data_IF_770426611699
#
_entry.id   IF_770426611699
#
_cell.length_a   1.000
_cell.length_b   1.000
_cell.length_c   1.000
_cell.angle_alpha   90.00
_cell.angle_beta   90.00
_cell.angle_gamma   90.00
#
_symmetry.space_group_name_H-M   'P 1'
#
loop_
_entity.id
_entity.type
_entity.pdbx_description
1 polymer ?
#
# COMPACT_ATOMS: atom_id res chain seq x y z
N UNK A 1 -8.21 -73.06 76.20
CA UNK A 1 -7.78 -73.02 74.83
C UNK A 1 -6.46 -73.59 74.52
N UNK A 2 -6.60 -74.84 73.09
CA UNK A 2 -4.80 -75.11 73.06
C UNK A 2 -3.98 -74.45 72.06
N UNK A 3 -2.98 -74.12 72.36
CA UNK A 3 -2.16 -73.08 72.01
C UNK A 3 -1.81 -72.76 70.35
N UNK A 4 -2.11 -74.29 69.94
CA UNK A 4 -2.24 -74.38 68.80
C UNK A 4 -3.28 -74.19 67.99
N UNK A 5 -4.66 -73.93 68.93
CA UNK A 5 -5.84 -73.14 68.22
C UNK A 5 -5.76 -71.48 67.83
N UNK A 6 -5.17 -71.05 69.18
CA UNK A 6 -4.39 -69.34 69.20
C UNK A 6 -3.50 -69.56 68.00
N UNK A 7 -2.54 -69.71 67.93
CA UNK A 7 -1.29 -69.81 66.32
C UNK A 7 -1.90 -69.57 64.97
N UNK A 8 -2.73 -70.86 65.08
CA UNK A 8 -3.74 -70.54 63.96
C UNK A 8 -4.60 -69.63 63.55
N UNK A 9 -5.56 -69.24 64.28
CA UNK A 9 -6.00 -68.03 64.70
C UNK A 9 -5.50 -66.99 63.93
N UNK A 10 -4.66 -66.97 64.44
CA UNK A 10 -3.14 -65.81 64.34
C UNK A 10 -2.85 -65.72 62.76
N UNK A 11 -2.42 -66.97 62.51
CA UNK A 11 -2.34 -66.84 61.21
C UNK A 11 -3.38 -66.88 60.05
N UNK A 12 -4.76 -67.32 60.17
CA UNK A 12 -5.49 -66.96 59.88
C UNK A 12 -5.99 -65.38 59.45
N UNK A 13 -5.61 -64.71 60.76
CA UNK A 13 -5.98 -63.00 60.50
C UNK A 13 -4.66 -62.47 59.95
N UNK A 14 -3.41 -62.96 59.81
CA UNK A 14 -2.61 -62.60 59.35
C UNK A 14 -3.19 -62.28 57.89
N UNK A 15 -3.39 -64.01 57.55
CA UNK A 15 -3.52 -64.16 55.79
C UNK A 15 -4.53 -62.93 55.31
N UNK A 16 -5.66 -62.95 56.05
CA UNK A 16 -6.79 -62.28 55.59
C UNK A 16 -6.14 -60.57 55.35
N UNK A 17 -5.40 -60.15 56.54
CA UNK A 17 -5.12 -58.77 56.77
C UNK A 17 -3.79 -58.61 55.01
N UNK A 18 -3.15 -59.35 54.76
CA UNK A 18 -2.32 -59.45 53.84
C UNK A 18 -2.86 -59.48 52.43
N UNK A 19 -3.95 -60.08 52.55
CA UNK A 19 -4.46 -59.96 51.14
C UNK A 19 -5.54 -58.86 51.13
N UNK A 20 -6.32 -58.47 52.10
CA UNK A 20 -6.89 -57.18 52.22
C UNK A 20 -6.03 -55.83 51.50
N UNK A 21 -4.66 -55.96 52.14
CA UNK A 21 -3.46 -55.09 51.87
C UNK A 21 -3.54 -55.29 50.21
N UNK A 22 -3.04 -56.70 49.60
CA UNK A 22 -2.52 -56.58 48.59
C UNK A 22 -4.31 -55.75 48.04
N UNK A 23 -5.74 -56.50 47.91
CA UNK A 23 -6.30 -56.08 46.86
C UNK A 23 -6.17 -53.97 47.26
N UNK A 24 -6.07 -53.30 48.35
CA UNK A 24 -5.88 -52.29 48.40
C UNK A 24 -4.61 -51.75 47.97
N UNK A 25 -3.24 -51.78 47.81
CA UNK A 25 -2.76 -51.70 46.32
C UNK A 25 -2.35 -52.04 45.25
N UNK A 26 -3.50 -53.14 45.21
CA UNK A 26 -4.05 -53.47 43.22
C UNK A 26 -4.97 -52.07 43.08
N UNK A 27 -5.76 -51.68 43.84
CA UNK A 27 -6.59 -50.57 43.30
C UNK A 27 -5.66 -49.53 43.12
N UNK A 28 -5.20 -48.93 44.41
CA UNK A 28 -4.05 -47.94 44.16
C UNK A 28 -3.29 -47.39 42.91
N UNK A 29 -2.53 -48.80 42.74
CA UNK A 29 -2.03 -48.94 41.00
C UNK A 29 -2.84 -48.76 40.17
N UNK A 30 -4.12 -49.32 39.88
CA UNK A 30 -4.97 -48.92 38.85
C UNK A 30 -5.26 -47.34 38.82
N UNK A 31 -5.64 -46.71 40.11
CA UNK A 31 -5.77 -45.55 39.74
C UNK A 31 -5.20 -44.90 39.71
N UNK A 32 -3.93 -44.81 39.99
CA UNK A 32 -2.54 -44.13 39.63
C UNK A 32 -2.41 -44.42 38.08
N UNK A 33 -2.57 -45.18 37.71
CA UNK A 33 -2.46 -45.45 36.08
C UNK A 33 -3.70 -45.02 35.30
N UNK A 34 -4.67 -44.52 36.07
CA UNK A 34 -5.77 -44.43 35.16
C UNK A 34 -5.75 -42.32 35.00
N UNK A 35 -5.34 -42.02 35.93
CA UNK A 35 -4.56 -40.67 36.22
C UNK A 35 -3.20 -40.72 35.29
N UNK A 36 -2.72 -41.03 35.62
CA UNK A 36 -1.46 -40.71 34.59
C UNK A 36 -1.63 -40.60 33.19
N UNK A 37 -2.80 -41.75 32.69
CA UNK A 37 -3.00 -41.63 31.15
C UNK A 37 -4.47 -40.55 31.13
N UNK A 38 -4.66 -40.28 31.72
CA UNK A 38 -5.51 -39.08 31.63
C UNK A 38 -4.91 -38.01 31.57
N UNK A 39 -3.71 -37.57 32.52
CA UNK A 39 -2.54 -36.63 32.49
C UNK A 39 -1.99 -37.00 31.13
N UNK A 40 -1.90 -38.06 30.49
CA UNK A 40 -1.10 -37.96 29.01
C UNK A 40 -2.23 -37.74 28.44
N UNK A 41 -3.03 -37.78 27.91
CA UNK A 41 -4.05 -37.41 26.81
C UNK A 41 -4.13 -35.80 27.06
N UNK A 42 -4.59 -35.73 28.40
CA UNK A 42 -4.81 -34.12 28.40
C UNK A 42 -3.49 -32.88 27.76
N UNK A 43 -2.41 -33.70 28.25
CA UNK A 43 -1.07 -32.91 27.60
C UNK A 43 -1.00 -33.34 26.19
N UNK A 44 -1.19 -34.13 25.47
CA UNK A 44 -1.61 -34.63 23.89
C UNK A 44 -2.13 -33.72 23.37
N UNK A 45 -3.28 -33.88 23.98
CA UNK A 45 -4.42 -32.48 23.03
C UNK A 45 -3.87 -31.19 23.40
N UNK A 46 -3.47 -30.50 24.58
CA UNK A 46 -2.91 -28.98 24.98
C UNK A 46 -1.98 -28.75 23.36
N UNK A 47 -1.23 -29.51 23.68
CA UNK A 47 0.28 -29.47 22.57
C UNK A 47 -0.18 -29.83 21.53
N UNK A 48 -1.02 -30.62 20.76
CA UNK A 48 -1.73 -30.46 19.60
C UNK A 48 -2.52 -29.26 19.36
N UNK A 49 -3.49 -28.88 19.80
CA UNK A 49 -4.03 -27.76 20.01
C UNK A 49 -3.01 -26.83 19.66
N UNK A 50 -2.16 -26.52 20.45
CA UNK A 50 -0.65 -25.13 20.83
C UNK A 50 -0.62 -25.09 19.27
N UNK A 51 0.09 -26.43 18.82
CA UNK A 51 0.62 -26.57 17.60
C UNK A 51 -0.67 -26.29 16.73
N UNK A 52 -1.29 -26.65 16.81
CA UNK A 52 -2.42 -25.89 15.09
C UNK A 52 -2.59 -24.22 15.56
N UNK A 53 -2.27 -23.99 16.77
CA UNK A 53 -3.06 -22.70 16.91
C UNK A 53 -1.57 -21.47 16.21
N UNK A 54 -0.56 -21.81 16.76
CA UNK A 54 1.27 -21.22 16.47
C UNK A 54 0.78 -21.33 15.05
N UNK A 55 0.56 -22.60 14.22
CA UNK A 55 0.45 -22.97 12.56
C UNK A 55 -0.46 -22.04 11.66
N UNK A 56 -1.33 -21.96 12.52
CA UNK A 56 -2.67 -21.09 11.72
C UNK A 56 -2.08 -19.60 11.86
N UNK A 57 -1.65 -19.07 13.38
CA UNK A 57 -1.04 -17.41 13.08
C UNK A 57 0.36 -17.20 12.39
N UNK A 58 1.30 -18.17 12.51
CA UNK A 58 2.48 -18.22 10.96
C UNK A 58 1.20 -18.02 9.87
N UNK A 59 0.68 -18.66 9.27
CA UNK A 59 -0.05 -18.67 8.06
C UNK A 59 -0.76 -17.44 7.85
N UNK A 60 -1.28 -16.75 8.58
CA UNK A 60 -1.61 -15.75 8.65
C UNK A 60 -0.98 -14.18 9.22
N UNK A 61 0.34 -14.60 9.26
CA UNK A 61 0.96 -13.48 8.95
C UNK A 61 1.77 -13.88 7.82
N UNK A 62 2.53 -14.54 7.57
CA UNK A 62 2.86 -14.87 6.16
C UNK A 62 2.18 -14.40 5.27
N UNK A 63 0.40 -14.62 4.77
CA UNK A 63 -0.33 -14.29 4.11
C UNK A 63 -0.24 -13.01 3.90
N UNK A 64 -0.35 -12.20 5.15
CA UNK A 64 -0.63 -10.48 5.58
C UNK A 64 0.86 -9.67 5.07
N UNK A 65 1.56 -10.69 4.98
CA UNK A 65 3.57 -10.23 4.65
C UNK A 65 3.50 -10.28 2.85
N UNK A 66 2.77 -11.14 2.64
CA UNK A 66 2.52 -11.40 1.00
C UNK A 66 1.70 -10.54 0.67
N UNK A 67 0.73 -10.37 0.78
CA UNK A 67 -0.16 -8.92 0.24
C UNK A 67 0.53 -7.74 0.42
N UNK A 68 0.91 -7.42 1.44
CA UNK A 68 1.61 -6.19 1.54
C UNK A 68 2.63 -5.78 0.42
N UNK A 69 3.75 -6.66 0.59
CA UNK A 69 4.59 -6.85 -0.51
C UNK A 69 4.43 -6.56 -2.09
N UNK A 70 3.29 -7.51 -2.08
CA UNK A 70 2.48 -7.46 -3.00
C UNK A 70 2.06 -6.12 -3.71
N UNK A 71 1.15 -5.50 -2.51
CA UNK A 71 0.63 -3.90 -2.58
C UNK A 71 1.84 -2.87 -3.42
N UNK A 72 2.92 -3.20 -2.56
CA UNK A 72 4.22 -2.46 -2.61
C UNK A 72 4.64 -2.34 -3.73
N UNK A 73 4.85 -3.38 -4.16
CA UNK A 73 5.45 -3.59 -5.58
C UNK A 73 4.40 -3.20 -6.95
N UNK A 74 3.07 -3.46 -6.89
CA UNK A 74 1.92 -2.73 -7.72
C UNK A 74 2.12 -1.20 -7.72
N UNK A 75 2.00 -0.47 -6.56
CA UNK A 75 2.36 0.67 -6.53
C UNK A 75 3.42 1.68 -6.78
N UNK A 76 4.73 0.70 -6.64
CA UNK A 76 5.76 0.97 -7.01
C UNK A 76 5.89 0.99 -8.92
N UNK A 77 5.21 0.21 -9.01
CA UNK A 77 4.88 -0.14 -10.96
C UNK A 77 4.06 0.76 -11.42
N UNK A 78 2.73 0.96 -10.49
CA UNK A 78 2.36 2.14 -11.34
C UNK A 78 2.28 3.52 -11.25
N UNK A 79 3.20 3.75 -10.19
CA UNK A 79 4.13 4.95 -9.92
C UNK A 79 5.44 5.53 -10.99
N UNK A 80 5.88 4.10 -11.02
CA UNK A 80 6.76 4.04 -12.26
C UNK A 80 6.25 4.43 -13.86
N UNK A 81 5.30 3.87 -13.91
CA UNK A 81 4.36 4.18 -15.58
C UNK A 81 3.92 5.50 -15.57
N UNK A 82 3.52 6.17 -14.54
CA UNK A 82 3.03 7.38 -14.12
C UNK A 82 4.21 8.43 -14.88
N UNK A 83 5.11 8.20 -14.33
CA UNK A 83 6.19 8.78 -14.41
C UNK A 83 6.56 8.98 -15.32
N UNK A 84 6.82 7.61 -16.12
CA UNK A 84 7.39 7.62 -17.50
C UNK A 84 6.25 8.66 -18.45
N UNK A 85 5.19 8.20 -18.46
CA UNK A 85 3.89 8.73 -19.33
C UNK A 85 3.84 10.32 -18.82
N UNK A 86 4.22 10.65 -18.13
CA UNK A 86 4.11 12.36 -17.26
C UNK A 86 5.35 12.60 -18.46
N UNK A 87 6.84 12.34 -18.25
CA UNK A 87 7.75 12.95 -18.31
C UNK A 87 7.75 12.82 -20.38
N UNK A 88 7.02 11.94 -21.02
CA UNK A 88 6.63 11.65 -22.41
C UNK A 88 5.87 12.90 -22.92
N UNK A 89 4.82 12.49 -22.23
CA UNK A 89 3.59 13.80 -22.31
C UNK A 89 3.78 15.35 -22.20
N UNK A 90 5.18 15.44 -21.76
CA UNK A 90 5.30 16.93 -21.53
C UNK A 90 5.98 17.34 -22.53
N UNK A 91 7.05 16.10 -22.72
CA UNK A 91 7.35 16.13 -24.32
C UNK A 91 6.63 16.51 -25.29
N UNK A 92 5.43 15.90 -25.35
CA UNK A 92 4.87 15.98 -26.79
C UNK A 92 4.09 17.27 -26.29
N UNK A 93 3.87 18.36 -25.20
CA UNK A 93 3.40 19.20 -25.16
C UNK A 93 4.03 20.31 -25.63
N UNK A 94 5.33 20.06 -25.04
CA UNK A 94 6.23 21.05 -25.66
C UNK A 94 6.58 21.32 -27.22
N UNK A 95 6.31 19.48 -27.84
CA UNK A 95 6.52 19.60 -29.73
C UNK A 95 5.02 20.38 -30.37
N UNK A 96 3.77 20.21 -29.85
CA UNK A 96 2.69 20.85 -30.47
C UNK A 96 2.65 21.92 -29.63
N UNK A 97 3.59 22.84 -28.97
CA UNK A 97 3.47 24.20 -29.10
C UNK A 97 4.25 24.83 -29.76
N UNK A 98 5.28 24.60 -30.38
CA UNK A 98 6.03 24.50 -31.45
C UNK A 98 5.01 25.68 -32.71
N UNK A 99 4.40 24.25 -32.82
CA UNK A 99 3.25 24.68 -33.87
C UNK A 99 2.19 25.24 -33.47
N UNK A 100 1.64 25.66 -32.69
CA UNK A 100 0.30 26.06 -31.61
C UNK A 100 0.60 27.37 -31.23
N UNK A 101 1.63 27.94 -31.08
CA UNK A 101 1.88 28.95 -30.34
C UNK A 101 1.27 30.30 -30.97
N UNK A 102 1.51 30.25 -32.17
CA UNK A 102 0.31 31.75 -32.66
C UNK A 102 -0.94 31.75 -32.22
N UNK A 103 -1.80 30.56 -32.78
CA UNK A 103 -2.86 30.02 -32.33
C UNK A 103 -3.21 30.65 -30.81
N UNK A 104 -2.46 30.14 -29.98
CA UNK A 104 -2.62 30.55 -28.62
C UNK A 104 -2.72 31.90 -28.43
N UNK A 105 -1.84 32.87 -28.81
CA UNK A 105 -1.32 34.49 -28.56
C UNK A 105 -2.66 34.89 -29.24
N UNK A 106 -3.05 34.60 -30.21
CA UNK A 106 -4.36 35.29 -31.13
C UNK A 106 -6.06 34.79 -30.05
N UNK A 107 -5.58 33.54 -29.72
CA UNK A 107 -6.98 33.44 -28.80
C UNK A 107 -7.16 34.42 -27.68
N UNK A 108 -5.91 34.33 -26.59
CA UNK A 108 -6.01 34.88 -25.27
C UNK A 108 -5.70 36.61 -25.85
N UNK A 109 -6.02 37.16 -26.53
CA UNK A 109 -5.14 38.64 -27.03
C UNK A 109 -6.46 39.63 -26.94
N UNK A 110 -7.60 39.27 -26.89
CA UNK A 110 -8.86 39.54 -26.55
C UNK A 110 -8.56 39.91 -24.85
N UNK A 111 -8.75 38.96 -24.41
CA UNK A 111 -9.04 38.38 -22.77
C UNK A 111 -7.64 39.52 -21.94
N UNK A 112 -6.41 39.14 -22.50
CA UNK A 112 -5.80 39.77 -22.51
C UNK A 112 -5.35 41.42 -21.95
N UNK A 113 -5.53 42.09 -23.69
CA UNK A 113 -5.97 43.48 -23.51
C UNK A 113 -7.20 43.98 -22.85
N UNK A 114 -7.81 43.34 -22.13
CA UNK A 114 -9.23 43.91 -21.57
C UNK A 114 -8.89 44.11 -20.01
N UNK A 115 -7.64 43.83 -19.78
CA UNK A 115 -6.88 44.43 -18.36
C UNK A 115 -5.22 44.73 -19.13
N UNK A 116 -5.23 45.66 -17.77
CA UNK A 116 -3.80 46.72 -17.77
C UNK A 116 -2.65 45.92 -17.20
N UNK A 117 -2.23 44.28 -17.97
CA UNK A 117 -0.88 43.60 -17.72
C UNK A 117 0.17 44.80 -17.73
N UNK A 118 1.23 44.82 -16.93
CA UNK A 118 2.29 45.39 -17.03
C UNK A 118 3.58 44.64 -17.89
N UNK A 119 3.61 43.75 -17.72
CA UNK A 119 4.55 42.89 -17.53
C UNK A 119 4.32 41.25 -18.04
N UNK A 120 4.45 40.56 -19.52
CA UNK A 120 4.30 39.44 -19.65
C UNK A 120 5.67 39.06 -19.82
N UNK A 121 6.01 37.56 -19.23
CA UNK A 121 6.57 36.95 -18.59
C UNK A 121 6.53 35.33 -20.13
N UNK A 122 7.36 35.78 -20.68
CA UNK A 122 7.45 33.95 -22.11
C UNK A 122 9.17 33.58 -22.08
N UNK A 123 9.02 32.92 -23.32
CA UNK A 123 9.92 31.68 -23.55
C UNK A 123 10.50 32.87 -24.60
N UNK A 124 11.95 32.83 -24.69
CA UNK A 124 13.24 33.45 -25.36
C UNK A 124 12.28 33.00 -26.79
N UNK A 125 11.77 31.92 -27.07
CA UNK A 125 11.43 32.02 -28.78
C UNK A 125 10.38 32.24 -28.73
N UNK A 126 8.95 32.97 -28.09
CA UNK A 126 7.77 32.99 -27.98
C UNK A 126 7.65 34.54 -27.83
N UNK A 127 8.97 35.40 -27.82
CA UNK A 127 9.18 36.68 -27.09
C UNK A 127 8.49 37.78 -28.19
N UNK A 128 9.24 37.39 -29.80
CA UNK A 128 8.71 38.35 -30.79
C UNK A 128 7.20 37.93 -31.27
N UNK A 129 6.75 36.75 -30.95
CA UNK A 129 5.52 36.35 -31.29
C UNK A 129 4.54 37.00 -30.12
N UNK A 130 4.78 37.40 -29.07
CA UNK A 130 4.47 38.10 -27.80
C UNK A 130 4.23 39.57 -27.88
N UNK A 131 5.22 39.66 -28.54
CA UNK A 131 5.05 41.42 -28.61
C UNK A 131 4.33 42.03 -29.38
N UNK A 132 4.25 40.90 -30.20
CA UNK A 132 3.38 41.13 -31.72
C UNK A 132 1.91 41.44 -31.63
N UNK A 133 1.34 40.71 -30.56
CA UNK A 133 0.09 40.31 -30.04
C UNK A 133 -0.29 41.17 -28.90
N UNK A 134 0.98 41.29 -28.30
CA UNK A 134 0.59 42.14 -26.72
C UNK A 134 1.42 43.77 -26.82
N UNK A 135 1.44 44.62 -27.50
CA UNK A 135 1.71 45.53 -28.06
C UNK A 135 2.43 46.87 -26.75
N UNK A 136 0.96 46.58 -25.71
CA UNK A 136 1.04 47.39 -24.56
C UNK A 136 1.48 47.28 -23.23
N UNK A 137 2.05 45.57 -23.12
CA UNK A 137 2.47 45.21 -22.26
C UNK A 137 4.39 45.04 -22.21
N UNK A 138 5.12 45.00 -21.48
CA UNK A 138 6.34 44.83 -21.50
C UNK A 138 6.52 43.81 -21.62
N UNK A 139 7.06 42.71 -22.58
CA UNK A 139 7.73 41.38 -22.66
C UNK A 139 8.79 40.83 -22.62
N UNK A 140 9.02 40.09 -21.66
CA UNK A 140 10.20 40.15 -20.49
C UNK A 140 10.54 38.36 -20.87
N UNK A 141 11.43 37.91 -21.19
CA UNK A 141 12.04 36.38 -21.58
C UNK A 141 12.48 35.68 -20.34
N UNK A 142 11.55 34.58 -20.18
CA UNK A 142 12.55 33.77 -18.97
C UNK A 142 12.60 32.33 -19.30
N UNK A 143 13.77 32.42 -19.02
CA UNK A 143 14.46 30.57 -19.53
C UNK A 143 13.63 29.74 -18.81
N UNK A 144 13.02 29.78 -17.52
CA UNK A 144 11.95 28.77 -16.59
C UNK A 144 10.86 28.19 -17.99
N UNK A 145 10.24 28.84 -18.47
CA UNK A 145 8.59 29.41 -19.13
C UNK A 145 9.58 28.43 -20.88
N UNK A 146 8.61 26.87 -21.17
CA UNK A 146 8.88 26.21 -22.13
C UNK A 146 8.04 26.87 -23.27
N UNK A 147 7.07 27.56 -22.85
CA UNK A 147 5.69 28.10 -23.52
C UNK A 147 4.83 28.38 -23.32
N UNK A 148 3.45 29.67 -23.56
CA UNK A 148 2.68 29.76 -23.36
C UNK A 148 3.22 31.28 -22.15
N UNK A 149 2.42 32.12 -21.20
CA UNK A 149 2.71 33.08 -21.00
C UNK A 149 2.83 33.55 -19.12
N UNK A 150 3.33 34.06 -18.21
CA UNK A 150 2.52 34.73 -16.97
C UNK A 150 2.65 36.28 -17.14
N UNK A 151 1.59 36.04 -16.41
CA UNK A 151 1.36 37.92 -17.33
C UNK A 151 0.98 38.65 -15.66
N UNK A 152 1.53 39.59 -15.30
CA UNK A 152 1.60 40.54 -14.37
C UNK A 152 0.91 41.96 -14.54
N UNK A 153 0.38 42.00 -13.12
CA UNK A 153 0.01 43.51 -13.10
C UNK A 153 0.67 44.33 -12.74
N UNK A 154 0.13 45.60 -12.63
CA UNK A 154 1.36 46.95 -12.45
C UNK A 154 1.88 46.66 -10.81
N UNK A 155 1.18 46.44 -10.11
CA UNK A 155 0.55 46.31 -8.60
C UNK A 155 1.48 45.25 -7.89
N UNK A 156 1.86 44.52 -9.22
CA UNK A 156 2.61 42.88 -8.30
C UNK A 156 1.47 41.80 -7.77
N UNK A 157 0.16 42.49 -7.54
CA UNK A 157 -0.63 41.93 -6.99
C UNK A 157 -1.58 40.89 -7.32
N UNK A 158 -1.50 40.66 -9.17
CA UNK A 158 -2.76 40.02 -10.00
C UNK A 158 -1.64 39.15 -10.87
N UNK A 159 -1.05 37.72 -10.85
CA UNK A 159 -0.69 37.16 -11.50
C UNK A 159 -1.28 36.42 -12.58
N UNK A 160 -1.40 35.98 -13.44
CA UNK A 160 -2.11 35.07 -14.02
C UNK A 160 -0.92 33.80 -14.95
N UNK A 161 -0.73 32.59 -14.82
CA UNK A 161 0.05 31.55 -14.94
C UNK A 161 -1.07 30.80 -16.25
N UNK A 162 -0.07 30.96 -17.62
CA UNK A 162 -1.02 30.00 -18.70
C UNK A 162 0.16 29.73 -19.50
N UNK A 163 1.24 28.96 -18.52
CA UNK A 163 2.49 28.25 -19.32
C UNK A 163 1.73 27.14 -19.59
N UNK A 164 2.60 26.15 -20.28
CA UNK A 164 2.20 25.40 -20.49
C UNK A 164 2.33 24.38 -19.64
N UNK A 165 3.28 24.13 -18.78
CA UNK A 165 3.66 23.50 -17.25
C UNK A 165 2.48 23.26 -16.63
N UNK A 166 2.10 24.95 -16.17
CA UNK A 166 0.67 25.07 -15.73
C UNK A 166 -0.73 24.37 -15.81
N UNK A 167 -0.54 24.62 -17.45
CA UNK A 167 -1.78 24.43 -18.00
C UNK A 167 -1.86 22.37 -17.82
N UNK A 168 -0.83 21.73 -18.06
CA UNK A 168 -0.48 20.31 -18.23
C UNK A 168 -0.70 20.02 -16.25
N UNK A 169 -0.31 20.30 -15.59
CA UNK A 169 -0.44 19.88 -14.33
C UNK A 169 -1.95 20.26 -13.77
N UNK A 170 -2.55 21.34 -14.40
CA UNK A 170 -4.20 21.35 -14.19
C UNK A 170 -4.81 19.86 -14.71
N UNK A 171 -4.25 19.55 -15.81
CA UNK A 171 -4.78 18.71 -16.62
C UNK A 171 -4.24 17.56 -16.32
N UNK A 172 -3.20 17.36 -15.84
CA UNK A 172 -2.89 15.59 -15.79
C UNK A 172 -3.59 14.69 -15.21
N UNK A 173 -4.23 15.23 -13.69
CA UNK A 173 -5.10 14.52 -13.34
C UNK A 173 -6.53 13.91 -13.56
N UNK A 174 -6.62 14.54 -14.67
CA UNK A 174 -7.81 14.21 -15.55
C UNK A 174 -7.08 13.06 -16.53
N UNK A 175 -6.15 13.45 -17.04
CA UNK A 175 -5.76 12.48 -18.44
C UNK A 175 -5.05 11.27 -18.27
N UNK A 176 -4.42 11.20 -16.61
CA UNK A 176 -3.57 9.97 -16.21
C UNK A 176 -4.42 8.93 -16.05
N UNK A 177 -5.67 8.91 -15.79
CA UNK A 177 -6.51 7.45 -15.16
C UNK A 177 -7.15 6.86 -16.91
N UNK A 178 -7.37 8.14 -17.79
CA UNK A 178 -7.53 7.75 -19.62
C UNK A 178 -6.66 6.36 -19.57
N UNK A 179 -5.22 7.04 -19.45
CA UNK A 179 -3.77 6.63 -19.96
C UNK A 179 -3.73 5.23 -19.44
N UNK A 180 -3.80 5.45 -17.70
CA UNK A 180 -3.44 3.85 -17.27
C UNK A 180 -4.80 3.46 -17.60
N UNK A 181 -5.94 3.58 -17.93
CA UNK A 181 -7.04 2.70 -18.52
C UNK A 181 -6.80 1.56 -19.38
N UNK A 182 -6.02 2.85 -20.39
CA UNK A 182 -5.71 1.87 -21.74
C UNK A 182 -4.81 0.85 -21.55
N UNK A 183 -3.47 1.50 -20.82
CA UNK A 183 -2.56 0.31 -20.89
C UNK A 183 -2.78 -0.94 -19.74
N UNK A 184 -3.69 -0.73 -18.82
CA UNK A 184 -4.20 -1.89 -18.33
C UNK A 184 -5.11 -2.98 -19.02
N UNK A 185 -5.89 -2.27 -20.19
CA UNK A 185 -6.27 -2.93 -21.02
C UNK A 185 -5.45 -3.69 -22.33
N UNK A 186 -4.85 -3.15 -22.74
CA UNK A 186 -3.93 -3.28 -23.46
C UNK A 186 -2.85 -4.18 -23.07
N UNK A 187 -2.49 -4.81 -21.85
CA UNK A 187 -1.83 -5.55 -21.01
C UNK A 187 -2.28 -6.95 -21.04
N UNK A 188 -4.19 -6.49 -20.51
CA UNK A 188 -4.77 -7.72 -20.23
C UNK A 188 -5.25 -8.85 -21.53
N UNK A 189 -4.88 -7.79 -22.83
CA UNK A 189 -4.95 -9.10 -23.89
C UNK A 189 -3.70 -9.62 -24.52
N UNK A 190 -2.67 -9.44 -23.69
CA UNK A 190 -1.51 -9.96 -24.29
C UNK A 190 -1.40 -11.02 -23.05
N UNK A 191 -1.92 -11.11 -21.79
CA UNK A 191 -1.49 -12.86 -20.79
C UNK A 191 -3.21 -13.75 -20.79
#
# INVERSE_FOLDING_TARGET
MSQRKLMERIREKADEEIEQLKKEHELQIEQLKNEYENKKKDIEQRFSSEKEQIRNEIKRKMEKSFQKEKLKYDLEIEYFISQKCREHAEKLAEEVWMESAEEFFERHKEELNKENWETLYVSDSDKKLAEKYFPHSKVAANEKISGGFIAENKDGTLLIDNTIKSRFEKMWPEILPEIMGKFYEELSDKI
#
